data_IF_960834491903
#
_entry.id   IF_960834491903
#
_cell.length_a   1.000
_cell.length_b   1.000
_cell.length_c   1.000
_cell.angle_alpha   90.00
_cell.angle_beta   90.00
_cell.angle_gamma   90.00
#
_symmetry.space_group_name_H-M   'P 1'
#
loop_
_entity.id
_entity.type
_entity.pdbx_description
1 polymer ?
#
# COMPACT_ATOMS: atom_id res chain seq x y z
N UNK A 1 24.71 64.40 25.51
CA UNK A 1 23.93 64.97 24.65
C UNK A 1 24.02 64.08 23.58
N UNK A 2 22.89 62.96 23.64
CA UNK A 2 21.25 63.12 23.09
C UNK A 2 21.73 63.90 21.31
N UNK A 3 21.09 62.60 20.43
CA UNK A 3 20.80 62.95 18.98
C UNK A 3 19.94 61.46 18.72
N UNK A 4 18.90 60.91 18.98
CA UNK A 4 17.49 61.50 18.24
C UNK A 4 17.49 60.32 17.09
N UNK A 5 16.04 59.82 16.86
CA UNK A 5 15.68 59.52 16.09
C UNK A 5 16.09 58.65 14.51
N UNK A 6 15.53 57.47 14.44
CA UNK A 6 13.84 56.99 13.62
C UNK A 6 13.89 56.15 14.25
N UNK A 7 12.41 55.39 14.53
CA UNK A 7 11.65 54.13 14.46
C UNK A 7 11.18 53.90 13.40
N UNK A 8 11.79 52.95 12.49
CA UNK A 8 11.42 52.64 11.11
C UNK A 8 10.85 51.20 11.63
N UNK A 9 9.49 50.59 11.37
CA UNK A 9 8.80 49.54 11.14
C UNK A 9 9.78 48.49 11.20
N UNK A 10 9.51 47.41 12.11
CA UNK A 10 8.85 45.98 11.66
C UNK A 10 7.88 45.60 10.62
N UNK A 11 7.95 44.59 9.80
CA UNK A 11 7.85 43.30 10.38
C UNK A 11 8.98 42.39 9.62
N UNK A 12 9.93 41.62 10.76
CA UNK A 12 9.40 39.55 10.43
C UNK A 12 9.49 39.61 9.39
N UNK A 13 10.25 39.50 8.15
CA UNK A 13 10.09 38.53 6.87
C UNK A 13 10.06 37.23 7.30
N UNK A 14 9.29 36.37 7.91
CA UNK A 14 9.28 35.36 7.95
C UNK A 14 10.38 34.29 6.78
N UNK A 15 11.15 33.68 7.75
CA UNK A 15 11.90 32.67 7.18
C UNK A 15 11.51 31.29 6.33
N UNK A 16 10.86 31.61 5.70
CA UNK A 16 9.85 30.25 4.78
C UNK A 16 11.52 29.90 3.61
N UNK A 17 12.09 28.37 4.23
CA UNK A 17 12.77 28.19 3.81
C UNK A 17 12.70 27.85 2.51
N UNK A 18 13.44 27.93 1.74
CA UNK A 18 13.20 27.98 0.42
C UNK A 18 13.37 26.08 0.04
N UNK A 19 12.18 25.20 -0.06
CA UNK A 19 11.96 23.88 -0.32
C UNK A 19 12.92 23.70 -1.33
N UNK A 20 13.62 23.15 -1.11
CA UNK A 20 15.03 23.00 -1.97
C UNK A 20 14.34 21.38 -2.33
N UNK A 21 14.56 20.86 -3.54
CA UNK A 21 14.61 19.98 -3.73
C UNK A 21 12.97 19.47 -4.35
N UNK A 22 13.12 19.21 -5.78
CA UNK A 22 11.80 18.47 -6.39
C UNK A 22 11.62 16.76 -5.24
N UNK A 23 9.98 16.86 -5.00
CA UNK A 23 9.62 15.54 -4.31
C UNK A 23 9.38 14.94 -5.88
N UNK A 24 10.64 13.90 -5.65
CA UNK A 24 10.60 13.06 -6.58
C UNK A 24 9.86 11.42 -5.71
N UNK A 25 8.98 12.07 -5.95
CA UNK A 25 7.81 10.70 -5.47
C UNK A 25 8.54 9.42 -6.53
N UNK A 26 9.22 8.78 -5.95
CA UNK A 26 9.70 7.30 -6.22
C UNK A 26 8.96 6.56 -6.10
N UNK A 27 7.67 6.44 -6.58
CA UNK A 27 6.78 5.82 -6.86
C UNK A 27 7.10 4.42 -7.38
N UNK A 28 7.80 3.90 -5.76
CA UNK A 28 8.61 2.63 -6.11
C UNK A 28 7.80 1.37 -7.17
N UNK A 29 8.81 0.95 -8.00
CA UNK A 29 8.29 0.27 -9.65
C UNK A 29 7.00 -0.62 -8.55
N UNK A 30 5.75 -0.34 -9.37
CA UNK A 30 4.13 -0.64 -9.03
C UNK A 30 4.41 -2.14 -9.19
N UNK A 31 4.49 -2.69 -7.74
CA UNK A 31 5.12 -4.02 -7.09
C UNK A 31 4.58 -4.71 -8.87
N UNK A 32 5.33 -5.60 -9.42
CA UNK A 32 5.40 -6.70 -10.15
C UNK A 32 4.52 -7.97 -9.57
N UNK A 33 3.15 -8.06 -10.50
CA UNK A 33 1.90 -9.45 -9.79
C UNK A 33 2.82 -10.45 -9.38
N UNK A 34 3.04 -10.74 -8.13
CA UNK A 34 3.62 -11.30 -7.51
C UNK A 34 2.96 -12.65 -7.13
N UNK A 35 3.46 -13.53 -7.67
CA UNK A 35 3.26 -15.41 -7.62
C UNK A 35 3.35 -15.79 -5.89
N UNK A 36 2.32 -15.55 -5.43
CA UNK A 36 2.19 -16.35 -3.53
C UNK A 36 2.12 -17.70 -4.05
N UNK A 37 3.07 -18.31 -3.20
CA UNK A 37 2.99 -19.28 -3.04
C UNK A 37 3.39 -20.41 -1.50
N UNK A 38 4.65 -19.42 -0.36
CA UNK A 38 4.31 -19.90 0.32
C UNK A 38 3.43 -19.06 1.51
N UNK A 39 3.06 -20.03 2.58
CA UNK A 39 2.19 -19.19 3.72
C UNK A 39 2.28 -17.49 3.73
N UNK A 40 3.89 -17.53 4.13
CA UNK A 40 4.61 -16.36 4.27
C UNK A 40 4.29 -15.16 3.68
N UNK A 41 4.22 -15.64 2.11
CA UNK A 41 3.78 -14.68 1.04
C UNK A 41 2.83 -14.35 1.01
N UNK A 42 1.49 -14.76 2.12
CA UNK A 42 -0.07 -14.54 2.05
C UNK A 42 0.32 -13.46 2.97
N UNK A 43 0.94 -14.14 4.27
CA UNK A 43 0.84 -13.15 5.50
C UNK A 43 1.38 -11.56 5.10
N UNK A 44 2.66 -11.39 3.82
CA UNK A 44 3.21 -10.05 3.77
C UNK A 44 2.20 -9.79 2.73
N UNK A 45 1.02 -10.00 2.08
CA UNK A 45 0.48 -9.68 1.16
C UNK A 45 -1.37 -9.33 1.32
N UNK A 46 -1.47 -9.31 3.16
CA UNK A 46 -2.51 -8.93 3.60
C UNK A 46 -3.04 -7.83 3.49
N UNK A 47 -3.88 -7.02 2.95
CA UNK A 47 -4.40 -5.60 2.67
C UNK A 47 -4.12 -5.69 0.94
N UNK A 48 -3.66 -6.44 0.41
CA UNK A 48 -3.24 -6.73 -1.03
C UNK A 48 -4.66 -7.14 -1.61
N UNK A 49 -4.90 -6.60 -3.06
CA UNK A 49 -5.84 -7.49 -4.31
C UNK A 49 -4.94 -8.84 -4.42
N UNK A 50 -5.77 -10.02 -4.82
CA UNK A 50 -5.57 -10.85 -5.27
C UNK A 50 -6.08 -11.35 -6.15
N UNK A 51 -5.41 -11.97 -6.96
CA UNK A 51 -6.33 -12.88 -7.89
C UNK A 51 -5.64 -14.40 -7.76
N UNK A 52 -6.66 -15.25 -7.23
CA UNK A 52 -6.84 -16.45 -6.83
C UNK A 52 -7.18 -17.54 -7.84
N UNK A 53 -6.81 -18.63 -8.40
CA UNK A 53 -7.41 -20.16 -9.15
C UNK A 53 -7.44 -21.13 -7.82
N UNK A 54 -8.56 -21.17 -7.66
CA UNK A 54 -9.04 -22.70 -6.87
C UNK A 54 -8.76 -23.66 -7.59
N UNK A 55 -8.34 -24.94 -6.98
CA UNK A 55 -8.26 -25.90 -7.66
C UNK A 55 -9.57 -26.79 -7.99
N UNK A 56 -9.59 -26.84 -9.50
CA UNK A 56 -11.17 -27.44 -9.98
C UNK A 56 -12.27 -26.45 -9.51
N UNK A 57 -12.36 -25.06 -9.43
CA UNK A 57 -12.96 -24.54 -9.49
C UNK A 57 -12.37 -22.68 -10.61
N UNK A 58 -13.03 -21.70 -10.39
CA UNK A 58 -13.11 -20.63 -11.10
C UNK A 58 -11.98 -19.75 -10.75
N UNK A 59 -11.42 -18.58 -11.46
CA UNK A 59 -10.71 -17.94 -10.96
C UNK A 59 -11.53 -17.04 -9.91
N UNK A 60 -11.06 -16.28 -8.81
CA UNK A 60 -11.73 -15.77 -8.49
C UNK A 60 -10.72 -14.21 -7.70
N UNK A 61 -11.32 -12.89 -8.08
CA UNK A 61 -10.67 -12.14 -7.47
C UNK A 61 -11.10 -11.18 -6.50
N UNK A 62 -10.69 -11.11 -5.34
CA UNK A 62 -10.99 -10.44 -3.83
C UNK A 62 -9.62 -9.31 -3.38
N UNK A 63 -9.78 -9.25 -2.25
CA UNK A 63 -8.75 -8.74 -1.47
C UNK A 63 -8.32 -9.73 -0.02
N UNK A 64 -7.31 -9.79 0.02
CA UNK A 64 -6.58 -10.80 1.26
C UNK A 64 -6.72 -9.87 2.17
N UNK A 65 -7.85 -10.15 3.02
CA UNK A 65 -7.75 -9.78 4.47
C UNK A 65 -7.40 -10.16 5.00
N UNK A 66 -7.01 -11.53 5.56
CA UNK A 66 -6.24 -12.20 6.35
C UNK A 66 -5.83 -13.50 5.74
N UNK A 67 -4.29 -14.00 6.55
CA UNK A 67 -3.98 -15.12 6.33
C UNK A 67 -3.37 -15.79 7.28
N UNK A 68 -3.62 -16.95 7.47
CA UNK A 68 -3.22 -17.78 8.09
C UNK A 68 -2.16 -18.60 7.91
N UNK A 69 -1.79 -20.17 9.06
CA UNK A 69 -1.31 -21.27 8.57
C UNK A 69 -1.31 -22.03 8.05
N UNK A 70 -3.01 -22.41 8.10
CA UNK A 70 -4.35 -22.83 7.87
C UNK A 70 -4.71 -22.58 5.88
N UNK A 71 -4.95 -21.16 5.77
CA UNK A 71 -5.52 -20.76 4.65
C UNK A 71 -5.17 -19.20 4.89
N UNK A 72 -6.38 -18.59 3.91
CA UNK A 72 -6.41 -17.38 3.88
C UNK A 72 -8.17 -16.80 3.50
N UNK A 73 -8.15 -15.80 4.23
CA UNK A 73 -9.67 -15.06 3.85
C UNK A 73 -9.48 -13.88 2.83
N UNK A 74 -10.41 -14.04 2.10
CA UNK A 74 -10.75 -13.19 0.69
C UNK A 74 -11.97 -12.89 0.66
N UNK A 75 -11.59 -11.23 1.14
CA UNK A 75 -13.16 -10.42 0.63
C UNK A 75 -13.36 -10.27 -0.77
N UNK A 76 -14.33 -10.74 -1.09
CA UNK A 76 -14.63 -10.46 -2.76
C UNK A 76 -16.06 -9.48 -2.36
N UNK A 77 -16.46 -9.28 -3.47
CA UNK A 77 -17.66 -8.21 -3.74
C UNK A 77 -19.06 -8.63 -3.08
N UNK A 78 -19.39 -9.96 -2.60
CA UNK A 78 -20.47 -10.38 -2.19
C UNK A 78 -20.12 -11.08 -0.71
N UNK A 79 -19.15 -11.49 -0.11
CA UNK A 79 -18.91 -12.09 0.47
C UNK A 79 -17.48 -12.52 1.63
N UNK A 80 -17.10 -12.29 2.71
CA UNK A 80 -15.64 -13.27 2.88
C UNK A 80 -15.48 -14.35 3.08
N UNK A 81 -14.83 -14.72 2.37
CA UNK A 81 -14.67 -16.15 2.13
C UNK A 81 -13.19 -17.00 2.57
N UNK A 82 -13.57 -17.78 3.10
CA UNK A 82 -11.82 -18.51 3.60
C UNK A 82 -11.29 -19.98 3.08
N UNK A 83 -10.24 -19.69 2.42
CA UNK A 83 -9.87 -21.17 1.36
C UNK A 83 -8.58 -21.57 1.97
N UNK A 84 -8.28 -22.83 2.55
CA UNK A 84 -7.57 -23.55 2.78
C UNK A 84 -6.30 -24.04 1.63
N UNK A 85 -4.77 -23.53 2.09
CA UNK A 85 -4.05 -23.63 1.04
C UNK A 85 -4.19 -25.14 0.07
N UNK A 86 -4.58 -25.97 0.33
CA UNK A 86 -5.03 -27.62 -0.75
C UNK A 86 -5.75 -26.80 -1.60
N UNK A 87 -6.89 -25.58 -1.24
CA UNK A 87 -7.50 -25.58 -2.62
C UNK A 87 -7.14 -24.51 -3.57
N UNK A 88 -6.11 -23.83 -2.88
CA UNK A 88 -5.40 -22.75 -4.20
C UNK A 88 -4.24 -23.63 -4.72
N UNK A 89 -4.79 -23.35 -5.72
CA UNK A 89 -3.82 -23.51 -7.21
C UNK A 89 -2.71 -22.38 -7.16
N UNK A 90 -3.19 -21.28 -8.14
CA UNK A 90 -2.01 -20.19 -8.26
C UNK A 90 -2.59 -18.86 -8.12
N UNK A 91 -2.23 -18.02 -7.02
CA UNK A 91 -2.25 -16.92 -6.29
C UNK A 91 -1.43 -16.01 -6.83
N UNK A 92 -1.72 -14.52 -7.39
CA UNK A 92 -1.06 -13.80 -7.87
C UNK A 92 -1.36 -12.33 -7.19
N UNK A 93 -0.81 -11.44 -6.41
CA UNK A 93 -1.16 -9.79 -6.31
C UNK A 93 -1.34 -9.10 -7.67
N UNK A 94 -2.53 -8.50 -7.19
CA UNK A 94 -2.56 -7.50 -8.62
C UNK A 94 -3.06 -6.03 -8.21
N UNK A 95 -2.53 -4.50 -8.46
CA UNK A 95 -2.85 -3.05 -8.13
C UNK A 95 -3.58 -2.59 -9.25
N UNK A 96 -5.05 -2.40 -8.79
CA UNK A 96 -5.74 -1.30 -9.38
C UNK A 96 -5.60 0.36 -8.68
N UNK A 97 -5.46 0.98 -10.07
CA UNK A 97 -5.06 2.18 -10.11
C UNK A 97 -6.91 3.17 -9.54
#
# INVERSE_FOLDING_TARGET
LCADISRDISPILDITAPVSGEYRFEVSSPGIERKLTKSEHFLHSVGSKVKVKVLGGQKLKGELIAADEKGVSIQTKDAIEKFDYSQLGTVKTYFEW
#
